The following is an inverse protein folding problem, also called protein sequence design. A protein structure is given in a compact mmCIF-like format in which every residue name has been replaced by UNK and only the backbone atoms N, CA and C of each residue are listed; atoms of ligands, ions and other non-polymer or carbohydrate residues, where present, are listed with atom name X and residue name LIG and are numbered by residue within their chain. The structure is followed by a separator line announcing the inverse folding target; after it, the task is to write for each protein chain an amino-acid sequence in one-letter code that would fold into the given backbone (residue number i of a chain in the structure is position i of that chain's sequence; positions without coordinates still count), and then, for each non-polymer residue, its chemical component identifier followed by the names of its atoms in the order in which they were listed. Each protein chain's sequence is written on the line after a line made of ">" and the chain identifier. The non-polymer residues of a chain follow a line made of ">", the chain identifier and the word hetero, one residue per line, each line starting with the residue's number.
data_IF_951553333152
#
_entry.id   IF_951553333152
#
_cell.length_a   1.000
_cell.length_b   1.000
_cell.length_c   1.000
_cell.angle_alpha   90.00
_cell.angle_beta   90.00
_cell.angle_gamma   90.00
#
_symmetry.space_group_name_H-M   'P 1'
#
loop_
_entity.id
_entity.type
_entity.pdbx_description
1 polymer ?
#
# COMPACT_ATOMS: atom_id res chain seq x y z
N UNK A 1 -22.26 16.80 -10.49
CA UNK A 1 -21.65 16.02 -10.27
C UNK A 1 -20.17 16.56 -9.62
N UNK A 2 -19.62 17.18 -9.14
CA UNK A 2 -18.30 17.26 -9.06
C UNK A 2 -17.54 16.48 -8.03
N UNK A 3 -16.28 16.27 -8.55
CA UNK A 3 -15.23 15.12 -8.43
C UNK A 3 -14.96 14.88 -6.92
N UNK A 4 -15.45 15.30 -5.95
CA UNK A 4 -15.43 15.59 -4.35
C UNK A 4 -15.49 14.28 -3.47
N UNK A 5 -16.77 13.68 -4.15
CA UNK A 5 -17.47 12.13 -3.58
C UNK A 5 -16.49 11.01 -4.27
N UNK A 6 -15.40 11.03 -4.64
CA UNK A 6 -14.69 9.77 -5.56
C UNK A 6 -13.74 9.59 -4.68
N UNK A 7 -13.09 10.32 -3.85
CA UNK A 7 -11.94 10.27 -2.74
C UNK A 7 -12.55 10.03 -1.41
N UNK A 8 -12.54 8.65 -1.58
CA UNK A 8 -12.75 7.49 -0.24
C UNK A 8 -11.20 7.29 0.78
N UNK A 9 -11.12 7.99 1.00
CA UNK A 9 -10.12 8.00 2.11
C UNK A 9 -10.78 7.35 3.39
N UNK A 10 -10.34 6.61 3.95
CA UNK A 10 -9.02 5.83 3.95
C UNK A 10 -9.27 4.88 2.26
N UNK A 11 -7.89 4.25 1.70
CA UNK A 11 -7.78 3.17 0.33
C UNK A 11 -7.73 2.17 1.01
N UNK A 12 -7.92 1.17 0.61
CA UNK A 12 -7.32 -0.44 0.31
C UNK A 12 -5.82 -0.51 0.29
N UNK A 13 -5.09 -1.31 1.31
CA UNK A 13 -3.94 -1.24 0.85
C UNK A 13 -3.84 -2.29 -0.10
N UNK A 14 -2.92 -2.12 -1.07
CA UNK A 14 -2.55 -2.75 -2.00
C UNK A 14 -1.88 -4.44 -1.81
N UNK A 15 -1.21 -4.32 -0.50
CA UNK A 15 -0.38 -5.64 -0.08
C UNK A 15 -1.45 -6.79 0.55
N UNK A 16 -2.25 -5.97 1.57
CA UNK A 16 -3.00 -7.06 2.29
C UNK A 16 -4.38 -6.68 2.39
N UNK A 17 -5.03 -5.62 1.52
CA UNK A 17 -6.16 -6.03 1.18
C UNK A 17 -6.91 -4.91 2.85
N UNK A 18 -6.50 -4.58 4.11
CA UNK A 18 -6.36 -3.43 5.18
C UNK A 18 -6.51 -2.20 4.53
N UNK A 19 -7.86 -1.47 5.25
CA UNK A 19 -7.94 -0.37 5.10
C UNK A 19 -6.34 0.94 5.47
N UNK A 20 -6.42 1.96 4.92
CA UNK A 20 -4.90 2.22 5.22
C UNK A 20 -5.51 3.58 4.83
N UNK A 21 -4.99 4.91 5.01
CA UNK A 21 -5.00 6.21 4.45
C UNK A 21 -3.56 6.64 3.51
N UNK A 22 -3.76 7.59 2.96
CA UNK A 22 -3.23 7.64 1.40
C UNK A 22 -1.77 8.40 1.95
N UNK A 23 -0.61 7.48 1.49
CA UNK A 23 0.96 7.63 1.85
C UNK A 23 1.06 7.51 3.42
N UNK A 24 0.52 6.77 3.85
CA UNK A 24 0.58 6.68 5.29
C UNK A 24 0.93 4.37 5.25
N UNK A 25 1.66 4.45 6.41
CA UNK A 25 1.91 2.81 7.09
C UNK A 25 1.01 2.21 7.53
N UNK A 26 0.92 1.17 6.70
CA UNK A 26 -0.21 0.19 6.83
C UNK A 26 -0.22 -0.54 8.11
N UNK A 27 -0.87 -0.92 9.28
CA UNK A 27 -0.67 -1.32 10.60
C UNK A 27 0.10 -2.92 10.27
N UNK A 28 -1.27 -3.46 9.72
CA UNK A 28 -1.63 -4.74 9.50
C UNK A 28 -0.12 -5.75 8.56
N UNK A 29 0.11 -4.59 7.63
CA UNK A 29 0.93 -5.66 6.93
C UNK A 29 2.45 -4.89 7.12
N UNK A 30 2.66 -3.30 7.79
CA UNK A 30 3.83 -2.83 7.38
C UNK A 30 4.51 -2.00 6.21
N UNK A 31 3.51 -2.25 5.35
CA UNK A 31 4.10 -1.48 4.20
C UNK A 31 3.26 0.12 3.77
N UNK A 32 4.39 0.85 3.30
CA UNK A 32 3.71 2.12 3.51
C UNK A 32 3.20 2.25 1.54
N UNK A 33 2.07 2.92 1.94
CA UNK A 33 1.01 3.29 0.92
C UNK A 33 1.63 4.26 -0.22
N UNK A 34 1.55 4.32 -1.37
CA UNK A 34 1.98 5.54 -2.26
C UNK A 34 1.14 6.12 -3.00
N UNK A 35 -0.57 5.60 -2.49
CA UNK A 35 -1.59 6.26 -2.90
C UNK A 35 -2.04 5.71 -4.43
N UNK A 36 -1.22 4.60 -4.37
CA UNK A 36 -1.76 3.71 -6.03
C UNK A 36 -1.63 2.48 -5.93
N UNK A 37 -2.08 1.50 -6.47
CA UNK A 37 -2.40 0.50 -6.38
C UNK A 37 -1.69 -0.61 -7.42
N UNK A 38 -1.12 0.25 -8.31
CA UNK A 38 0.10 -0.41 -9.50
C UNK A 38 1.37 -0.13 -8.65
N UNK A 39 2.57 -1.30 -9.37
CA UNK A 39 3.74 -1.10 -9.31
C UNK A 39 4.50 -0.26 -9.71
N UNK A 40 5.05 0.89 -9.32
CA UNK A 40 5.86 2.13 -10.31
C UNK A 40 7.23 1.64 -10.07
N UNK A 41 7.80 0.48 -9.27
CA UNK A 41 8.86 0.68 -8.89
C UNK A 41 9.99 1.27 -7.88
N UNK A 42 8.95 1.93 -7.45
CA UNK A 42 9.72 3.24 -6.14
C UNK A 42 9.63 2.05 -4.72
N UNK A 43 10.70 2.03 -4.39
CA UNK A 43 11.11 1.33 -3.29
C UNK A 43 10.76 2.20 -1.92
N UNK A 44 11.62 3.68 -1.98
CA UNK A 44 11.09 4.66 -1.19
C UNK A 44 11.59 3.87 0.28
N UNK A 45 11.08 4.64 1.22
CA UNK A 45 10.86 3.93 2.96
C UNK A 45 10.75 2.46 3.14
N UNK A 46 9.81 1.82 2.02
CA UNK A 46 9.70 -0.04 1.80
C UNK A 46 10.89 -0.46 1.77
N UNK A 47 11.78 0.02 1.27
CA UNK A 47 13.19 -0.73 0.91
C UNK A 47 12.94 -2.03 -0.33
N UNK A 48 11.66 -2.12 -0.57
CA UNK A 48 10.95 -3.00 -1.57
C UNK A 48 10.20 -2.40 -2.59
N UNK A 49 9.74 -3.22 -3.42
CA UNK A 49 8.63 -2.79 -4.60
C UNK A 49 7.05 -3.21 -4.36
N UNK A 50 6.20 -2.94 -4.99
CA UNK A 50 5.03 -3.55 -4.30
C UNK A 50 4.71 -4.94 -4.92
N UNK A 51 5.69 -5.26 -6.23
CA UNK A 51 5.46 -6.34 -6.20
C UNK A 51 6.46 -7.33 -5.42
N UNK A 52 6.97 -6.94 -4.97
CA UNK A 52 8.69 -7.70 -3.97
C UNK A 52 7.63 -7.44 -2.62
N UNK A 53 6.73 -6.43 -2.08
CA UNK A 53 5.68 -6.71 -0.70
C UNK A 53 4.93 -7.29 -0.91
N UNK A 54 4.12 -7.98 -1.95
CA UNK A 54 3.17 -8.72 -2.27
C UNK A 54 3.26 -9.99 -2.39
N UNK A 55 4.99 -10.57 -2.64
CA UNK A 55 5.14 -11.67 -2.36
C UNK A 55 5.69 -11.61 -1.08
N UNK A 56 6.44 -10.92 -0.66
CA UNK A 56 6.96 -11.34 1.12
C UNK A 56 5.57 -11.74 2.24
N UNK A 57 4.50 -10.45 1.80
CA UNK A 57 3.28 -10.92 2.75
C UNK A 57 2.76 -12.13 1.94
N UNK A 58 2.72 -12.54 1.08
CA UNK A 58 2.13 -14.26 0.52
C UNK A 58 3.10 -15.21 0.87
N UNK A 59 4.42 -14.84 1.05
CA UNK A 59 5.36 -16.07 1.80
C UNK A 59 5.09 -15.78 3.55
N UNK A 60 4.58 -15.01 4.27
CA UNK A 60 4.71 -14.82 5.51
C UNK A 60 6.51 -13.87 6.22
N UNK A 61 6.59 -13.17 5.00
CA UNK A 61 7.52 -13.00 5.43
C UNK A 61 7.76 -11.29 5.47
N UNK A 62 8.79 -10.60 6.63
CA UNK A 62 8.03 -9.01 6.68
C UNK A 62 8.54 -8.19 5.77
N UNK A 63 7.94 -7.24 5.88
CA UNK A 63 8.01 -5.96 4.92
C UNK A 63 8.43 -4.83 6.28
N UNK A 64 9.26 -4.30 5.43
CA UNK A 64 9.85 -2.83 6.32
C UNK A 64 9.98 -1.52 5.88
#
# INVERSE_FOLDING_TARGET
>A
MTRKDECSYPMKCPVCGNWVDFFDICENCGYQNQGVDEDNGLRGPNRMTLTEAKEAYRNGHKIY
#
